data_IF_361443630363
#
_entry.id   IF_361443630363
#
_cell.length_a   1.000
_cell.length_b   1.000
_cell.length_c   1.000
_cell.angle_alpha   90.00
_cell.angle_beta   90.00
_cell.angle_gamma   90.00
#
_symmetry.space_group_name_H-M   'P 1'
#
loop_
_entity.id
_entity.type
_entity.pdbx_description
1 polymer ?
#
# COMPACT_ATOMS: atom_id res chain seq x y z
N UNK A 1 -3.27 34.70 5.68
CA UNK A 1 -2.32 34.32 5.81
C UNK A 1 -1.25 33.01 5.57
N UNK A 2 -1.37 33.36 4.15
CA UNK A 2 -1.26 32.14 3.43
C UNK A 2 0.04 32.60 2.75
N UNK A 3 1.17 31.48 2.39
CA UNK A 3 2.84 31.71 1.42
C UNK A 3 3.09 31.88 2.72
N UNK A 4 3.78 31.31 3.28
CA UNK A 4 4.86 31.33 3.89
C UNK A 4 5.80 29.93 4.11
N UNK A 5 5.73 28.92 4.43
CA UNK A 5 6.20 27.49 4.47
C UNK A 5 6.70 26.71 3.22
N UNK A 6 6.47 27.29 1.92
CA UNK A 6 6.80 26.06 0.84
C UNK A 6 8.51 26.83 1.02
N UNK A 7 9.26 27.92 1.70
CA UNK A 7 9.94 28.53 1.73
C UNK A 7 11.61 27.54 1.88
N UNK A 8 11.63 27.02 3.39
CA UNK A 8 13.20 26.48 3.57
C UNK A 8 13.62 25.19 2.79
N UNK A 9 13.24 24.73 1.97
CA UNK A 9 13.95 24.52 0.52
C UNK A 9 14.49 24.61 -0.19
N UNK A 10 14.13 26.28 -0.41
CA UNK A 10 14.75 27.05 -1.43
C UNK A 10 16.49 28.22 -0.75
N UNK A 11 16.29 28.20 0.63
CA UNK A 11 17.31 29.12 1.24
C UNK A 11 18.35 28.50 1.25
N UNK A 12 18.70 27.48 0.80
CA UNK A 12 19.99 26.54 0.80
C UNK A 12 20.57 26.23 -0.64
N UNK A 13 20.05 26.91 -1.75
CA UNK A 13 20.74 26.47 -2.94
C UNK A 13 21.01 27.88 -3.21
N UNK A 14 22.58 28.12 -3.38
CA UNK A 14 24.00 29.10 -3.77
C UNK A 14 24.71 28.80 -2.94
N UNK A 15 25.56 27.77 -2.92
CA UNK A 15 26.81 27.52 -2.79
C UNK A 15 27.24 26.55 -4.06
N UNK A 16 28.16 26.76 -4.92
CA UNK A 16 28.72 26.45 -5.99
C UNK A 16 29.68 25.23 -5.16
N UNK A 17 29.49 24.04 -5.72
CA UNK A 17 29.78 22.42 -5.41
C UNK A 17 30.01 21.51 -6.46
N UNK A 18 31.09 21.51 -6.61
CA UNK A 18 31.86 20.27 -7.48
C UNK A 18 30.76 19.21 -7.65
N UNK A 19 29.81 18.86 -8.97
CA UNK A 19 28.99 17.53 -8.95
C UNK A 19 30.21 16.41 -8.29
N UNK A 20 29.70 16.10 -6.59
CA UNK A 20 30.34 15.06 -6.40
C UNK A 20 29.11 13.76 -6.99
N UNK A 21 30.01 12.94 -8.11
CA UNK A 21 29.21 12.06 -8.41
C UNK A 21 29.02 10.61 -7.65
N UNK A 22 29.44 10.42 -6.83
CA UNK A 22 30.13 9.42 -5.37
C UNK A 22 30.01 9.50 -4.11
N UNK A 23 29.25 9.12 -3.32
CA UNK A 23 29.79 8.98 -2.11
C UNK A 23 30.88 7.78 -1.46
N UNK A 24 31.44 7.64 -0.84
CA UNK A 24 32.42 6.52 0.12
C UNK A 24 31.81 6.38 1.34
N UNK A 25 31.36 5.78 1.77
CA UNK A 25 30.73 4.83 3.01
C UNK A 25 31.35 4.46 4.10
N UNK A 26 31.34 4.31 5.49
CA UNK A 26 32.76 3.71 5.76
C UNK A 26 33.12 2.73 6.10
N UNK A 27 32.50 1.65 5.49
CA UNK A 27 32.70 0.10 4.73
C UNK A 27 33.76 0.60 3.48
N UNK A 28 34.00 1.29 2.86
CA UNK A 28 34.61 1.32 1.74
C UNK A 28 33.86 1.39 0.49
N UNK A 29 32.52 1.07 0.72
CA UNK A 29 31.85 0.90 -0.30
C UNK A 29 31.50 2.18 -1.48
N UNK A 30 31.82 2.11 -2.41
CA UNK A 30 31.33 3.84 -3.41
C UNK A 30 29.78 3.41 -4.06
N UNK A 31 29.28 4.25 -3.79
CA UNK A 31 27.83 4.63 -4.23
C UNK A 31 27.81 5.94 -5.12
N UNK A 32 27.73 6.01 -6.50
CA UNK A 32 27.07 6.64 -7.07
C UNK A 32 26.16 7.43 -7.04
N UNK A 33 25.73 8.75 -7.45
CA UNK A 33 24.72 9.03 -7.57
C UNK A 33 23.77 8.46 -8.52
N UNK A 34 24.22 7.81 -9.97
CA UNK A 34 23.42 7.10 -10.54
C UNK A 34 22.85 6.04 -9.71
N UNK A 35 23.03 5.35 -9.28
CA UNK A 35 22.95 4.15 -8.53
C UNK A 35 21.93 4.26 -7.72
N UNK A 36 22.28 5.24 -6.50
CA UNK A 36 21.72 5.61 -5.48
C UNK A 36 19.98 6.21 -6.45
N UNK A 37 20.23 6.98 -7.41
CA UNK A 37 19.02 7.60 -7.98
C UNK A 37 18.07 6.95 -9.03
N UNK A 38 18.76 5.38 -9.23
CA UNK A 38 18.01 4.35 -9.94
C UNK A 38 17.43 3.70 -9.02
N UNK A 39 17.94 3.48 -7.29
CA UNK A 39 17.57 1.92 -6.27
C UNK A 39 15.90 2.20 -7.02
N UNK A 40 15.34 0.95 -6.93
CA UNK A 40 14.49 0.94 -6.75
C UNK A 40 13.25 1.56 -5.57
N UNK A 41 13.41 1.63 -4.48
CA UNK A 41 12.84 3.17 -3.66
C UNK A 41 13.03 4.01 -4.04
N UNK A 42 13.98 5.21 -4.43
CA UNK A 42 13.98 5.98 -4.67
C UNK A 42 13.80 6.57 -6.21
N UNK A 43 14.10 5.38 -7.04
CA UNK A 43 14.10 5.89 -8.36
C UNK A 43 12.79 6.91 -8.89
N UNK A 44 11.65 6.46 -8.37
CA UNK A 44 10.17 7.40 -8.75
C UNK A 44 10.23 8.88 -7.72
N UNK A 45 10.92 8.83 -6.54
CA UNK A 45 10.69 10.27 -5.85
C UNK A 45 11.44 11.32 -6.60
N UNK A 46 10.53 12.36 -6.35
CA UNK A 46 11.50 13.92 -6.64
C UNK A 46 12.73 14.08 -6.46
N UNK A 47 12.55 13.86 -4.68
CA UNK A 47 13.88 14.57 -3.63
C UNK A 47 15.01 13.79 -3.62
N UNK A 48 15.39 12.27 -4.37
CA UNK A 48 16.72 11.90 -4.49
C UNK A 48 17.51 11.94 -4.48
N UNK A 49 17.83 13.31 -6.07
CA UNK A 49 18.92 13.79 -5.84
C UNK A 49 19.19 14.57 -4.43
N UNK A 50 18.14 15.24 -4.30
CA UNK A 50 18.70 16.14 -3.21
C UNK A 50 18.93 15.36 -1.71
N UNK A 51 18.47 14.45 -1.30
CA UNK A 51 18.15 13.43 -0.41
C UNK A 51 20.15 13.09 -0.50
N UNK A 52 20.45 12.46 -1.94
CA UNK A 52 22.07 12.26 -1.80
C UNK A 52 23.15 13.30 -1.28
N UNK A 53 22.79 14.37 -1.98
CA UNK A 53 23.97 15.41 -1.93
C UNK A 53 23.34 15.79 0.24
N UNK A 54 22.41 15.44 1.01
CA UNK A 54 22.09 15.73 2.01
C UNK A 54 22.99 14.33 2.63
N UNK A 55 23.11 13.76 2.04
CA UNK A 55 24.36 12.42 2.04
C UNK A 55 25.66 12.35 2.25
N UNK A 56 25.83 13.30 1.44
CA UNK A 56 27.13 13.59 1.01
C UNK A 56 27.45 15.02 2.14
N UNK A 57 26.46 15.67 2.32
CA UNK A 57 26.85 16.44 3.32
C UNK A 57 27.01 16.30 4.86
N UNK A 58 25.91 15.59 5.21
CA UNK A 58 26.19 14.64 6.49
C UNK A 58 27.54 13.59 6.61
N UNK A 59 28.70 12.90 5.81
CA UNK A 59 29.42 12.18 5.56
C UNK A 59 30.74 12.95 5.78
N UNK A 60 30.26 14.56 5.42
CA UNK A 60 31.75 15.63 5.70
C UNK A 60 31.18 16.25 6.81
N UNK A 61 30.52 16.15 7.67
CA UNK A 61 30.84 16.46 9.06
C UNK A 61 31.82 15.97 10.28
N UNK A 62 32.46 16.75 11.17
CA UNK A 62 33.65 16.72 11.15
C UNK A 62 32.96 15.27 12.40
N UNK A 63 32.39 14.78 13.32
CA UNK A 63 31.97 14.05 14.12
C UNK A 63 31.13 13.09 13.56
N UNK A 64 30.40 13.10 12.30
CA UNK A 64 29.79 11.93 11.48
C UNK A 64 30.38 10.42 12.05
N UNK A 65 31.76 10.27 12.48
CA UNK A 65 31.69 8.87 12.83
C UNK A 65 31.38 8.37 14.13
N UNK A 66 31.31 9.16 15.09
CA UNK A 66 30.84 9.45 16.46
C UNK A 66 29.14 9.68 16.34
N UNK A 67 28.84 10.01 15.79
CA UNK A 67 27.13 10.23 15.22
C UNK A 67 27.01 8.90 14.65
N UNK A 68 27.25 8.19 13.68
CA UNK A 68 27.23 7.03 13.17
C UNK A 68 27.21 6.05 14.01
N UNK A 69 28.27 5.89 14.83
CA UNK A 69 28.34 4.51 15.69
C UNK A 69 27.36 5.05 16.91
N UNK A 70 27.02 5.67 17.67
CA UNK A 70 26.06 6.19 18.10
C UNK A 70 24.87 5.79 17.54
N UNK A 71 24.51 5.52 16.56
CA UNK A 71 23.27 5.68 15.61
C UNK A 71 23.01 4.16 15.78
N UNK A 72 24.49 3.01 15.50
CA UNK A 72 24.20 1.66 14.87
C UNK A 72 23.91 1.38 16.50
N UNK A 73 24.57 1.79 17.80
CA UNK A 73 24.24 1.52 19.50
C UNK A 73 22.95 1.58 19.28
N UNK A 74 22.83 2.88 18.91
CA UNK A 74 20.77 3.42 19.52
C UNK A 74 19.53 2.30 19.05
N UNK A 75 20.18 1.83 17.55
CA UNK A 75 19.18 1.23 17.20
C UNK A 75 18.82 0.04 17.29
N UNK A 76 19.75 -0.69 18.58
CA UNK A 76 19.41 -1.90 18.80
C UNK A 76 19.00 -1.58 20.28
N UNK A 77 18.31 -1.22 21.01
CA UNK A 77 18.04 -0.66 22.20
C UNK A 77 16.22 -0.54 22.17
N UNK A 78 15.67 -0.78 23.13
CA UNK A 78 14.46 -0.49 23.35
C UNK A 78 14.01 1.03 23.54
N UNK A 79 13.09 0.97 22.72
CA UNK A 79 12.63 2.83 22.88
C UNK A 79 13.52 3.76 22.15
N UNK A 80 14.54 3.33 21.17
CA UNK A 80 15.43 3.77 19.98
C UNK A 80 15.24 4.97 19.36
N UNK A 81 13.43 5.07 19.43
CA UNK A 81 12.77 6.53 18.38
C UNK A 81 13.18 7.88 19.50
N UNK A 82 13.34 7.25 21.06
CA UNK A 82 13.09 8.71 22.37
C UNK A 82 14.59 9.44 22.12
N UNK A 83 15.77 8.72 21.33
CA UNK A 83 16.77 9.45 21.11
C UNK A 83 16.71 10.49 19.76
N UNK A 84 15.91 10.38 19.01
CA UNK A 84 15.89 10.65 17.47
C UNK A 84 14.59 12.00 17.53
N UNK A 85 13.90 12.20 18.82
CA UNK A 85 12.82 12.98 18.81
C UNK A 85 12.92 14.65 17.69
N UNK A 86 14.27 15.25 18.08
CA UNK A 86 14.88 16.15 17.97
C UNK A 86 15.47 16.05 16.43
N UNK A 87 15.44 14.88 15.75
CA UNK A 87 16.33 14.97 14.78
C UNK A 87 15.82 13.77 13.80
N UNK A 88 14.75 13.96 13.00
CA UNK A 88 13.89 13.01 12.55
C UNK A 88 14.86 13.14 10.93
N UNK A 89 15.02 13.91 10.54
CA UNK A 89 15.76 14.13 8.84
C UNK A 89 17.18 13.14 9.31
N UNK A 90 17.86 13.31 10.11
CA UNK A 90 19.26 12.36 10.03
C UNK A 90 18.92 11.12 10.70
N UNK A 91 18.06 10.94 11.52
CA UNK A 91 17.51 9.51 11.58
C UNK A 91 17.44 8.78 10.06
N UNK A 92 16.56 9.04 9.07
CA UNK A 92 16.19 8.65 7.91
C UNK A 92 17.66 8.88 7.57
N UNK A 93 18.18 9.77 7.46
CA UNK A 93 19.58 9.50 6.76
C UNK A 93 20.79 8.73 7.09
N UNK A 94 20.71 8.52 8.15
CA UNK A 94 21.81 7.33 8.65
C UNK A 94 21.03 6.03 8.91
N UNK A 95 20.04 5.75 8.67
CA UNK A 95 19.26 4.87 8.28
C UNK A 95 19.65 4.12 6.30
N UNK A 96 19.35 5.06 6.03
CA UNK A 96 20.30 4.80 4.15
C UNK A 96 21.33 4.42 4.08
N UNK A 97 22.61 5.00 5.15
CA UNK A 97 23.58 4.50 5.14
C UNK A 97 23.85 2.96 5.47
N UNK A 98 23.26 3.02 6.56
CA UNK A 98 23.06 1.56 7.48
C UNK A 98 22.29 0.68 6.92
N UNK A 99 21.71 0.93 5.53
CA UNK A 99 20.96 -0.16 4.94
C UNK A 99 22.16 -0.55 4.00
N UNK A 100 22.45 0.85 3.21
CA UNK A 100 23.52 0.03 2.04
C UNK A 100 24.80 -0.43 2.43
N UNK A 101 25.14 -0.05 3.56
CA UNK A 101 26.04 -0.60 4.50
C UNK A 101 25.63 -2.15 5.06
N UNK A 102 24.32 -2.75 4.90
CA UNK A 102 24.17 -3.85 5.43
C UNK A 102 24.08 -4.48 6.65
N UNK A 103 24.15 -3.35 7.46
CA UNK A 103 23.66 -2.93 9.03
C UNK A 103 22.51 -3.18 9.12
N UNK A 104 21.44 -3.07 8.44
CA UNK A 104 20.24 -2.95 8.99
C UNK A 104 19.28 -3.41 7.69
N UNK A 105 18.37 -4.55 7.70
CA UNK A 105 17.34 -5.33 6.16
C UNK A 105 16.42 -4.04 5.79
N UNK A 106 15.49 -4.35 4.63
CA UNK A 106 15.25 -3.65 4.21
C UNK A 106 13.46 -3.50 4.87
N UNK A 107 13.75 -4.20 5.75
CA UNK A 107 12.06 -4.38 6.82
C UNK A 107 12.30 -3.18 7.99
N UNK A 108 13.60 -2.98 8.27
CA UNK A 108 14.68 -2.18 9.46
C UNK A 108 14.49 -0.83 8.68
N UNK A 109 15.03 -0.79 7.66
CA UNK A 109 15.21 0.36 6.80
C UNK A 109 13.62 1.21 6.73
N UNK A 110 12.36 0.88 6.44
CA UNK A 110 11.25 1.23 6.82
C UNK A 110 10.78 1.58 7.33
N UNK A 111 10.46 0.92 9.04
CA UNK A 111 10.46 1.07 10.25
C UNK A 111 11.23 2.54 10.86
N UNK A 112 12.18 2.93 10.41
CA UNK A 112 13.05 3.33 11.12
C UNK A 112 12.32 4.89 9.89
N UNK A 113 12.03 5.00 8.74
CA UNK A 113 11.46 6.04 7.56
C UNK A 113 10.13 6.44 8.53
N UNK A 114 9.39 5.08 9.01
CA UNK A 114 8.30 5.33 9.22
C UNK A 114 8.07 5.93 10.41
N UNK A 115 8.91 5.87 11.62
CA UNK A 115 9.33 6.89 12.68
C UNK A 115 9.86 8.13 12.32
N UNK A 116 10.75 8.06 11.43
CA UNK A 116 11.09 9.74 11.11
C UNK A 116 10.26 10.48 10.75
N UNK A 117 8.74 9.93 9.70
CA UNK A 117 7.77 10.46 9.33
C UNK A 117 6.77 10.75 10.31
N UNK A 118 6.58 9.82 11.17
CA UNK A 118 5.83 10.06 12.60
C UNK A 118 6.21 11.43 13.41
N UNK A 119 7.63 11.58 13.54
CA UNK A 119 7.88 12.55 15.01
C UNK A 119 7.93 13.50 13.93
N UNK A 120 8.15 14.02 12.31
CA UNK A 120 7.84 14.95 11.88
C UNK A 120 6.18 15.37 12.00
N UNK A 121 5.34 14.72 11.91
CA UNK A 121 4.09 15.05 11.83
C UNK A 121 3.75 15.22 13.51
N UNK A 122 4.37 14.93 14.44
CA UNK A 122 4.27 15.05 15.91
C UNK A 122 4.59 16.53 16.34
N UNK A 123 5.82 16.85 15.79
CA UNK A 123 6.62 18.37 15.68
C UNK A 123 5.91 19.11 15.45
N UNK A 124 5.06 19.17 13.69
CA UNK A 124 4.45 19.96 13.23
C UNK A 124 3.04 20.35 13.13
N UNK A 125 2.74 19.44 13.94
CA UNK A 125 1.27 19.29 14.10
C UNK A 125 -0.02 19.32 12.93
N UNK A 126 0.66 19.06 11.76
CA UNK A 126 0.02 19.63 10.68
C UNK A 126 -1.69 19.13 10.78
N UNK A 127 -1.95 18.02 11.09
CA UNK A 127 -3.24 16.92 10.65
C UNK A 127 -3.67 16.00 11.81
N UNK A 128 -2.81 16.00 13.19
CA UNK A 128 -2.78 14.68 14.03
C UNK A 128 -2.86 15.08 15.37
N UNK A 129 -3.89 14.27 16.03
CA UNK A 129 -4.04 14.45 17.54
C UNK A 129 -2.78 14.43 18.67
N UNK A 130 -2.68 12.92 17.81
CA UNK A 130 -1.96 12.96 18.78
C UNK A 130 -0.50 11.49 18.31
N UNK A 131 0.72 11.85 18.34
CA UNK A 131 1.50 10.02 17.88
C UNK A 131 2.41 9.65 19.27
N UNK A 132 2.19 8.31 19.20
CA UNK A 132 2.71 7.42 20.45
C UNK A 132 3.45 6.48 19.65
N UNK A 133 4.99 5.87 20.40
CA UNK A 133 5.37 5.15 19.82
C UNK A 133 5.62 4.27 20.75
N UNK A 134 5.60 2.53 20.34
CA UNK A 134 5.80 1.62 21.62
C UNK A 134 6.56 0.31 20.65
N UNK A 135 6.85 -1.12 21.53
CA UNK A 135 7.51 -1.86 21.33
C UNK A 135 6.26 -3.17 21.39
N UNK A 136 6.33 -4.18 20.49
CA UNK A 136 6.00 -5.43 21.12
C UNK A 136 6.81 -5.92 21.76
N UNK A 137 6.28 -6.64 22.87
CA UNK A 137 7.20 -7.82 23.91
C UNK A 137 5.97 -9.09 23.79
N UNK A 138 6.63 -10.20 24.37
CA UNK A 138 6.27 -11.19 24.64
C UNK A 138 4.82 -11.25 25.87
N UNK A 139 5.13 -10.09 26.49
CA UNK A 139 4.25 -9.54 27.71
C UNK A 139 2.67 -8.84 27.16
N UNK A 140 3.17 -8.08 25.93
CA UNK A 140 1.83 -7.09 25.65
C UNK A 140 0.87 -6.90 24.18
N UNK A 141 1.96 -8.18 23.44
CA UNK A 141 1.57 -8.50 21.93
C UNK A 141 0.18 -8.83 21.68
N UNK A 142 0.07 -9.91 22.30
CA UNK A 142 -1.55 -10.42 22.17
C UNK A 142 -2.36 -10.16 22.33
N UNK A 143 -2.65 -9.23 23.09
CA UNK A 143 -3.65 -8.32 24.22
C UNK A 143 -3.87 -6.68 23.18
N UNK A 144 -2.15 -6.71 22.88
CA UNK A 144 -2.05 -5.20 21.95
C UNK A 144 -2.77 -5.31 20.53
N UNK A 145 -2.57 -6.75 19.90
CA UNK A 145 -2.87 -6.49 18.70
C UNK A 145 -3.82 -7.16 18.36
N UNK A 146 -4.95 -7.85 19.41
CA UNK A 146 -6.03 -7.88 19.48
C UNK A 146 -6.84 -6.85 19.37
N UNK A 147 -6.37 -5.56 20.51
CA UNK A 147 -7.23 -4.17 20.55
C UNK A 147 -6.87 -3.42 19.61
N UNK A 148 -5.72 -3.84 18.49
CA UNK A 148 -5.84 -3.36 17.27
C UNK A 148 -6.44 -4.07 16.32
N UNK A 149 -7.11 -4.92 16.40
CA UNK A 149 -7.90 -5.57 15.04
C UNK A 149 -7.09 -6.52 14.40
N UNK A 150 -5.92 -6.51 14.54
CA UNK A 150 -5.13 -7.62 13.60
C UNK A 150 -5.76 -8.91 14.00
N UNK A 151 -5.89 -9.56 12.55
CA UNK A 151 -6.83 -10.65 12.47
C UNK A 151 -6.10 -12.42 13.14
N UNK A 152 -4.62 -12.18 13.54
CA UNK A 152 -3.82 -13.28 13.94
C UNK A 152 -4.69 -13.84 15.42
N UNK A 153 -4.91 -12.14 16.11
CA UNK A 153 -5.45 -12.74 17.50
C UNK A 153 -6.73 -11.75 17.95
N UNK A 154 -7.31 -11.19 16.89
CA UNK A 154 -8.47 -10.48 17.03
C UNK A 154 -9.61 -11.53 16.16
N UNK A 155 -9.82 -12.17 14.96
CA UNK A 155 -10.62 -13.05 14.43
C UNK A 155 -12.31 -13.12 15.57
N UNK A 156 -11.76 -14.12 16.59
CA UNK A 156 -12.67 -14.78 17.59
C UNK A 156 -13.64 -13.15 18.06
N UNK A 157 -13.17 -11.88 18.39
CA UNK A 157 -13.79 -10.96 19.26
C UNK A 157 -14.20 -9.95 18.33
N UNK A 158 -14.47 -9.77 17.61
CA UNK A 158 -14.95 -8.56 16.54
C UNK A 158 -16.21 -9.38 15.49
N UNK A 159 -17.23 -8.52 15.68
CA UNK A 159 -18.94 -8.87 15.66
C UNK A 159 -18.92 -9.30 14.43
N UNK A 160 -17.95 -9.08 13.07
CA UNK A 160 -18.02 -9.44 12.45
C UNK A 160 -16.57 -9.94 11.23
N UNK A 161 -16.64 -10.92 11.07
CA UNK A 161 -15.22 -11.64 10.33
C UNK A 161 -14.55 -10.74 9.24
N UNK A 162 -13.76 -9.84 9.23
CA UNK A 162 -12.80 -9.07 8.06
C UNK A 162 -12.65 -10.16 7.12
N UNK A 163 -11.82 -11.49 7.24
CA UNK A 163 -11.35 -11.95 6.72
C UNK A 163 -12.62 -13.21 7.10
N UNK A 164 -12.75 -13.70 5.48
CA UNK A 164 -13.74 -15.05 5.55
C UNK A 164 -13.09 -16.45 5.27
N UNK A 165 -11.72 -16.33 4.50
CA UNK A 165 -10.75 -17.51 4.62
C UNK A 165 -10.46 -17.90 5.49
N UNK A 166 -10.25 -17.95 6.89
CA UNK A 166 -9.75 -18.11 8.32
C UNK A 166 -9.53 -19.28 8.25
N UNK A 167 -8.06 -19.48 8.90
CA UNK A 167 -7.57 -21.44 9.33
C UNK A 167 -8.36 -21.34 10.74
N UNK A 168 -7.99 -22.72 10.87
CA UNK A 168 -8.77 -23.49 11.88
C UNK A 168 -8.33 -22.83 13.27
N UNK A 169 -9.22 -22.78 14.56
CA UNK A 169 -8.78 -22.55 15.40
C UNK A 169 -7.85 -23.29 16.05
N UNK A 170 -7.17 -24.31 15.51
CA UNK A 170 -6.05 -25.60 15.80
C UNK A 170 -4.82 -24.56 15.13
N UNK A 171 -5.33 -24.24 13.85
CA UNK A 171 -3.97 -23.15 13.56
C UNK A 171 -3.48 -22.02 13.69
N UNK A 172 -4.47 -21.46 14.02
CA UNK A 172 -5.06 -20.44 14.87
C UNK A 172 -3.55 -19.89 15.92
N UNK A 173 -3.98 -21.17 16.74
CA UNK A 173 -3.58 -21.01 18.19
C UNK A 173 -1.71 -21.46 17.93
N UNK A 174 -1.66 -22.25 16.84
CA UNK A 174 0.24 -22.78 16.83
C UNK A 174 0.76 -21.70 16.09
N UNK A 175 0.12 -20.46 15.03
CA UNK A 175 0.34 -19.49 14.33
C UNK A 175 0.51 -18.87 15.57
N UNK A 176 0.06 -17.87 16.29
CA UNK A 176 0.15 -17.18 17.61
C UNK A 176 1.10 -17.70 18.63
N UNK A 177 0.60 -18.99 18.89
CA UNK A 177 2.38 -19.46 19.91
C UNK A 177 3.77 -18.98 18.94
N UNK A 178 3.93 -19.68 18.12
CA UNK A 178 5.11 -19.38 17.00
C UNK A 178 5.21 -17.90 16.92
N UNK A 179 4.15 -16.88 16.29
CA UNK A 179 4.85 -16.13 16.58
C UNK A 179 5.33 -15.07 17.47
N UNK A 180 4.37 -15.07 19.08
CA UNK A 180 4.84 -14.74 20.03
C UNK A 180 6.37 -15.25 20.70
N UNK A 181 6.54 -16.50 20.32
CA UNK A 181 8.15 -17.24 20.45
C UNK A 181 9.10 -16.55 19.85
N UNK A 182 8.45 -15.82 18.70
CA UNK A 182 9.73 -15.27 17.31
C UNK A 182 9.57 -13.80 17.78
N UNK A 183 9.04 -13.63 18.69
CA UNK A 183 8.73 -11.81 18.46
C UNK A 183 10.96 -11.71 19.43
N UNK A 184 10.59 -12.33 20.44
CA UNK A 184 11.92 -12.30 21.47
C UNK A 184 13.16 -12.36 20.49
N UNK A 185 13.21 -12.89 19.21
CA UNK A 185 14.26 -12.73 18.03
C UNK A 185 14.04 -12.00 17.07
N UNK A 186 13.13 -11.06 16.63
CA UNK A 186 13.45 -10.04 15.75
C UNK A 186 13.90 -8.87 16.12
N UNK A 187 14.69 -7.52 15.59
CA UNK A 187 15.15 -6.71 16.36
C UNK A 187 14.08 -5.65 16.88
N UNK A 188 14.63 -5.04 17.67
CA UNK A 188 13.69 -3.89 18.34
C UNK A 188 12.92 -2.78 17.39
N UNK A 189 13.55 -2.56 16.36
CA UNK A 189 13.11 -2.23 15.14
C UNK A 189 11.72 -2.52 14.42
N UNK A 190 11.80 -3.78 14.18
CA UNK A 190 10.83 -4.54 13.58
C UNK A 190 9.52 -4.76 14.58
N UNK A 191 9.92 -4.43 15.91
CA UNK A 191 9.00 -4.80 17.18
C UNK A 191 7.85 -3.23 17.21
N UNK A 192 8.74 -2.27 16.75
CA UNK A 192 8.59 -0.63 16.87
C UNK A 192 6.95 -0.48 16.43
N UNK A 193 6.02 -0.44 16.98
CA UNK A 193 4.51 0.30 16.78
C UNK A 193 4.57 2.01 16.78
N UNK A 194 3.32 2.08 15.75
CA UNK A 194 3.01 4.19 15.54
C UNK A 194 1.68 3.67 16.11
N UNK A 195 1.23 4.50 17.19
CA UNK A 195 -0.14 4.76 17.20
C UNK A 195 -0.01 6.15 16.99
N UNK A 196 -1.20 6.38 15.66
CA UNK A 196 -1.65 7.83 15.29
C UNK A 196 -3.01 7.94 15.56
N UNK A 197 -3.52 9.28 16.27
CA UNK A 197 -5.20 9.54 16.82
C UNK A 197 -5.62 10.42 15.90
N UNK A 198 -7.11 10.37 15.23
CA UNK A 198 -7.40 11.09 14.58
C UNK A 198 -8.12 11.92 14.85
N UNK A 199 -8.52 13.06 14.47
CA UNK A 199 -9.26 14.31 15.02
C UNK A 199 -10.58 13.48 14.88
N UNK A 200 -11.98 14.26 16.16
CA UNK A 200 -12.62 13.88 16.18
C UNK A 200 -13.64 13.96 14.75
N UNK A 201 -14.65 13.09 14.60
CA UNK A 201 -15.45 12.56 13.74
C UNK A 201 -17.17 13.15 13.72
N UNK A 202 -17.37 14.02 13.04
CA UNK A 202 -18.38 14.61 13.28
C UNK A 202 -19.70 13.40 12.43
N UNK A 203 -19.88 12.24 13.08
CA UNK A 203 -21.21 11.41 12.41
C UNK A 203 -22.70 12.34 11.71
N UNK A 204 -22.88 13.13 12.14
CA UNK A 204 -24.08 13.89 12.13
C UNK A 204 -24.17 14.28 10.25
N UNK A 205 -22.70 14.96 10.36
CA UNK A 205 -22.33 15.49 9.30
C UNK A 205 -21.72 14.57 7.79
N UNK A 206 -22.23 14.12 7.34
CA UNK A 206 -22.09 13.12 5.83
C UNK A 206 -21.67 14.03 4.80
N UNK A 207 -21.52 15.14 4.97
CA UNK A 207 -21.70 16.17 4.18
C UNK A 207 -20.23 16.90 3.59
N UNK A 208 -19.16 16.16 4.84
CA UNK A 208 -17.68 16.91 4.62
C UNK A 208 -16.91 16.00 3.86
N UNK A 209 -15.63 16.82 3.43
CA UNK A 209 -15.07 15.66 2.96
C UNK A 209 -14.10 15.19 4.16
N UNK A 210 -14.31 14.18 3.96
CA UNK A 210 -13.92 12.43 5.10
C UNK A 210 -12.54 11.88 4.90
N UNK A 211 -11.49 11.88 5.76
CA UNK A 211 -10.18 11.53 4.97
C UNK A 211 -10.47 9.78 4.84
N UNK A 212 -9.78 9.78 4.79
CA UNK A 212 -9.58 7.59 3.74
C UNK A 212 -9.95 6.54 4.89
N UNK A 213 -9.05 7.04 5.93
CA UNK A 213 -9.49 6.70 7.28
C UNK A 213 -10.73 6.59 8.20
N UNK A 214 -11.32 7.73 7.94
CA UNK A 214 -12.27 7.87 8.13
C UNK A 214 -13.68 7.43 7.49
N UNK A 215 -13.35 7.29 5.84
CA UNK A 215 -14.35 6.23 4.86
C UNK A 215 -13.72 5.00 5.24
N UNK A 216 -12.58 4.06 5.38
CA UNK A 216 -12.63 3.34 5.90
C UNK A 216 -13.58 2.40 7.07
N UNK A 217 -13.16 3.61 8.30
CA UNK A 217 -13.93 3.37 9.44
C UNK A 217 -14.98 3.31 9.36
N UNK A 218 -15.72 3.98 8.94
CA UNK A 218 -17.66 4.55 8.57
C UNK A 218 -17.59 3.29 7.94
N UNK A 219 -17.11 2.43 7.31
CA UNK A 219 -17.71 0.93 6.80
C UNK A 219 -18.39 0.06 7.42
N UNK A 220 -18.12 0.50 9.01
CA UNK A 220 -18.41 -0.54 10.11
C UNK A 220 -18.17 -1.54 10.15
N UNK A 221 -16.76 -2.47 9.48
CA UNK A 221 -16.93 -4.07 9.65
C UNK A 221 -15.24 -3.96 9.71
N UNK A 222 -14.68 -2.70 9.01
CA UNK A 222 -12.99 -2.83 9.14
C UNK A 222 -12.37 -1.88 10.73
N UNK A 223 -11.61 -2.99 11.24
CA UNK A 223 -10.68 -2.25 12.62
C UNK A 223 -9.75 -2.76 12.53
N UNK A 224 -8.61 -3.57 11.38
CA UNK A 224 -7.81 -3.64 11.17
C UNK A 224 -6.88 -2.43 11.28
N UNK A 225 -6.04 -2.51 12.54
CA UNK A 225 -5.08 -1.51 12.26
C UNK A 225 -5.54 -0.33 13.00
N UNK A 226 -6.75 -0.73 13.77
CA UNK A 226 -7.58 0.28 14.78
C UNK A 226 -7.50 0.39 16.14
N UNK A 227 -7.24 1.11 16.78
CA UNK A 227 -7.66 1.06 19.00
C UNK A 227 -8.67 1.92 19.14
N UNK A 228 -9.34 1.50 20.05
CA UNK A 228 -10.01 2.62 20.48
C UNK A 228 -10.47 3.39 19.65
N UNK A 229 -11.49 2.99 19.64
CA UNK A 229 -13.10 3.84 18.25
C UNK A 229 -13.79 4.20 19.87
N UNK A 230 -13.70 5.45 20.48
CA UNK A 230 -14.65 5.91 21.48
C UNK A 230 -15.11 7.48 20.67
N UNK A 231 -16.32 7.93 21.11
CA UNK A 231 -16.64 9.07 21.01
C UNK A 231 -15.93 9.43 19.75
N UNK A 232 -15.78 8.93 18.49
CA UNK A 232 -15.43 9.32 16.86
C UNK A 232 -13.94 10.08 17.05
N UNK A 233 -13.44 9.16 17.74
CA UNK A 233 -11.87 9.64 18.30
C UNK A 233 -11.66 8.03 17.84
N UNK A 234 -10.26 7.82 16.54
CA UNK A 234 -9.64 6.79 16.66
C UNK A 234 -8.52 6.56 16.29
N UNK A 235 -7.75 5.91 17.02
CA UNK A 235 -6.15 5.53 16.70
C UNK A 235 -5.79 4.42 15.95
N UNK A 236 -5.23 4.88 14.70
CA UNK A 236 -4.34 4.19 13.68
C UNK A 236 -3.07 3.24 14.73
N UNK A 237 -3.07 2.25 14.05
CA UNK A 237 -1.79 1.09 14.54
C UNK A 237 -1.06 0.82 13.77
N UNK A 238 0.19 1.20 13.31
CA UNK A 238 0.95 0.83 12.69
C UNK A 238 1.98 0.12 12.88
N UNK A 239 2.53 -0.81 12.00
CA UNK A 239 3.54 -1.79 12.26
C UNK A 239 4.87 -1.84 10.89
N UNK A 240 5.36 -2.25 11.23
CA UNK A 240 6.31 -2.36 9.76
C UNK A 240 5.22 -3.55 8.46
N UNK A 241 5.75 -3.11 7.67
CA UNK A 241 4.22 -3.76 6.51
C UNK A 241 4.37 -5.20 6.34
N UNK A 242 6.09 -5.58 6.42
CA UNK A 242 6.02 -6.88 6.34
C UNK A 242 5.63 -7.70 7.48
N UNK A 243 5.58 -7.02 8.56
CA UNK A 243 4.73 -7.55 9.92
C UNK A 243 3.23 -7.75 9.69
N UNK A 244 2.49 -6.67 9.57
CA UNK A 244 1.17 -6.56 9.43
C UNK A 244 0.70 -7.23 8.42
N UNK A 245 1.11 -7.47 7.10
CA UNK A 245 1.26 -8.30 5.84
C UNK A 245 1.15 -9.77 6.59
N UNK A 246 2.32 -10.17 7.06
CA UNK A 246 2.61 -11.45 7.48
C UNK A 246 1.39 -12.13 8.48
N UNK A 247 1.34 -11.57 9.51
CA UNK A 247 0.30 -11.60 10.57
C UNK A 247 -1.18 -11.90 9.90
N UNK A 248 -1.47 -10.87 8.96
CA UNK A 248 -2.84 -11.39 8.27
C UNK A 248 -2.74 -12.43 7.69
N UNK A 249 -1.47 -12.97 6.88
CA UNK A 249 -1.25 -14.38 6.43
C UNK A 249 -1.31 -15.30 7.25
N UNK A 250 -0.66 -15.46 8.14
CA UNK A 250 -1.09 -16.45 9.41
C UNK A 250 -2.31 -16.97 9.92
N UNK A 251 -2.76 -15.66 10.03
CA UNK A 251 -4.56 -16.17 9.92
C UNK A 251 -5.47 -16.63 8.35
N UNK A 252 -5.03 -16.64 7.75
CA UNK A 252 -5.83 -16.78 6.46
C UNK A 252 -5.53 -18.24 5.72
N UNK A 253 -6.37 -19.62 5.55
CA UNK A 253 -6.14 -20.76 4.48
C UNK A 253 -5.46 -20.24 3.15
N UNK A 254 -5.28 -19.64 2.50
CA UNK A 254 -5.24 -19.22 0.93
C UNK A 254 -3.88 -18.79 0.80
N UNK A 255 -3.68 -18.75 -0.41
CA UNK A 255 -1.74 -18.71 -0.48
C UNK A 255 -1.89 -17.40 -1.60
N UNK A 256 -1.87 -16.33 -0.30
CA UNK A 256 -2.05 -14.93 -0.88
C UNK A 256 -0.04 -14.43 -1.01
N UNK A 257 0.04 -13.24 -1.96
CA UNK A 257 1.41 -13.15 -2.47
C UNK A 257 2.02 -12.91 -0.81
N UNK A 258 3.51 -13.15 -1.16
CA UNK A 258 3.98 -12.92 0.04
C UNK A 258 4.78 -11.52 -0.17
N UNK A 259 4.98 -11.02 1.69
CA UNK A 259 4.89 -9.72 1.74
C UNK A 259 6.11 -8.81 0.86
N UNK A 260 7.31 -9.78 0.80
CA UNK A 260 8.45 -9.51 0.04
C UNK A 260 8.30 -9.50 -1.37
N UNK A 261 7.52 -10.24 -2.38
CA UNK A 261 6.74 -9.67 -3.36
C UNK A 261 6.69 -8.72 -3.65
N UNK A 262 5.92 -7.95 -3.07
CA UNK A 262 5.54 -6.30 -3.40
C UNK A 262 6.13 -5.33 -3.62
N UNK A 263 5.91 -4.31 -4.60
CA UNK A 263 6.91 -3.40 -4.63
C UNK A 263 7.24 -2.12 -3.77
N UNK A 264 8.26 -1.77 -2.93
CA UNK A 264 8.33 -1.26 -1.71
C UNK A 264 8.67 0.01 -2.28
N UNK A 265 8.34 1.39 -2.22
CA UNK A 265 8.92 2.41 -1.85
C UNK A 265 9.15 3.60 -1.29
N UNK A 266 9.87 4.63 -1.22
CA UNK A 266 9.55 6.20 -0.74
C UNK A 266 8.86 7.14 -1.32
N UNK A 267 7.93 8.23 -0.36
CA UNK A 267 7.34 8.85 -1.29
C UNK A 267 6.03 8.31 -2.10
N UNK A 268 5.58 9.15 -3.15
CA UNK A 268 5.06 8.87 -4.22
C UNK A 268 5.07 8.37 -5.91
N UNK A 269 4.49 7.34 -6.45
CA UNK A 269 4.46 7.69 -7.22
C UNK A 269 2.90 7.34 -8.34
N UNK A 270 2.70 8.40 -9.22
CA UNK A 270 1.40 7.67 -10.08
C UNK A 270 1.80 6.91 -10.97
N UNK A 271 2.90 5.92 -11.43
CA UNK A 271 3.06 5.06 -12.22
C UNK A 271 2.83 3.40 -11.87
N UNK A 272 1.30 3.29 -12.19
CA UNK A 272 1.23 1.90 -11.89
C UNK A 272 1.74 0.28 -12.94
N UNK A 273 2.49 0.60 -13.31
CA UNK A 273 3.60 -0.09 -14.07
C UNK A 273 3.03 -1.76 -13.50
N UNK A 274 3.77 -1.47 -11.77
CA UNK A 274 3.95 -2.65 -10.36
C UNK A 274 2.50 -3.19 -10.27
N UNK A 275 1.78 -2.75 -10.76
CA UNK A 275 0.29 -3.60 -10.54
C UNK A 275 0.12 -4.89 -11.68
N UNK A 276 0.69 -4.85 -12.61
CA UNK A 276 0.56 -6.04 -13.94
C UNK A 276 0.58 -7.03 -13.19
N UNK A 277 1.46 -7.69 -12.06
CA UNK A 277 1.93 -9.49 -11.81
C UNK A 277 1.29 -9.18 -10.53
N UNK A 278 -0.04 -8.29 -10.18
CA UNK A 278 -0.49 -8.72 -8.54
C UNK A 278 -0.15 -8.03 -7.59
N UNK A 279 1.30 -8.23 -7.72
CA UNK A 279 2.16 -7.12 -7.06
C UNK A 279 1.49 -5.69 -6.47
N UNK A 280 1.41 -5.18 -5.61
CA UNK A 280 1.13 -4.03 -5.03
C UNK A 280 2.13 -3.33 -4.78
N UNK A 281 1.99 -1.65 -5.01
CA UNK A 281 3.11 -0.81 -4.33
C UNK A 281 2.71 -0.60 -3.51
N UNK A 282 3.78 -0.34 -2.11
CA UNK A 282 3.42 -0.03 -0.96
C UNK A 282 4.34 1.44 -0.58
N UNK A 283 3.48 2.57 -0.28
CA UNK A 283 4.86 3.44 -0.40
C UNK A 283 4.84 4.10 1.27
N UNK A 284 6.14 3.82 1.86
CA UNK A 284 6.62 4.21 3.16
C UNK A 284 6.94 5.57 3.28
N UNK A 285 6.59 6.44 4.38
CA UNK A 285 6.39 7.46 4.45
C UNK A 285 7.93 7.77 5.40
N UNK A 286 8.23 8.80 4.89
CA UNK A 286 9.46 9.05 5.42
C UNK A 286 9.98 10.71 5.33
N UNK A 287 10.40 11.22 6.61
CA UNK A 287 10.92 12.68 6.51
C UNK A 287 11.68 13.66 5.50
N UNK A 288 12.28 12.65 4.89
CA UNK A 288 12.93 12.98 3.54
C UNK A 288 12.30 12.99 1.92
N UNK A 289 11.24 12.10 1.90
CA UNK A 289 10.40 12.01 0.66
C UNK A 289 8.71 12.70 0.97
N UNK A 290 8.61 13.31 -0.06
CA UNK A 290 7.18 14.02 0.09
C UNK A 290 5.92 12.87 -0.57
N UNK A 291 4.83 13.02 0.64
CA UNK A 291 3.92 12.11 -0.09
C UNK A 291 2.92 12.80 -0.29
N UNK A 292 2.36 12.99 -1.31
CA UNK A 292 0.91 13.80 -1.55
C UNK A 292 -0.12 12.97 -0.88
N UNK A 293 -1.50 14.58 -0.67
CA UNK A 293 -2.91 13.35 -0.42
C UNK A 293 -3.31 13.28 -1.58
N UNK A 294 -3.65 11.97 -1.73
CA UNK A 294 -4.22 11.07 -3.20
C UNK A 294 -5.82 11.23 -2.42
N UNK A 295 -6.58 10.89 -3.98
CA UNK A 295 -8.17 11.14 -3.81
C UNK A 295 -8.66 12.83 -2.81
N UNK A 296 -9.66 12.63 -3.03
CA UNK A 296 -10.35 13.95 -2.40
C UNK A 296 -9.78 13.98 -0.73
N UNK A 297 -9.03 13.40 -0.13
CA UNK A 297 -8.71 13.45 1.53
C UNK A 297 -7.88 14.03 1.99
N UNK A 298 -8.18 15.66 2.13
CA UNK A 298 -7.59 16.79 3.01
C UNK A 298 -7.35 17.16 4.21
N UNK A 299 -7.70 15.72 5.03
CA UNK A 299 -7.23 16.00 6.20
C UNK A 299 -6.49 14.79 6.98
N UNK A 300 -6.13 14.83 7.84
CA UNK A 300 -5.34 14.15 8.08
C UNK A 300 -3.75 13.75 8.12
N UNK A 301 -2.63 12.84 8.11
CA UNK A 301 -1.71 12.79 7.41
C UNK A 301 -1.60 12.02 6.28
N UNK A 302 -1.27 12.82 5.31
CA UNK A 302 -1.30 12.03 3.85
C UNK A 302 -0.34 10.69 3.69
N UNK A 303 0.72 10.66 4.18
CA UNK A 303 1.44 9.62 4.28
C UNK A 303 0.91 8.42 4.68
N UNK A 304 0.35 8.71 6.73
CA UNK A 304 -0.24 7.66 6.93
C UNK A 304 -1.60 7.03 6.34
N UNK A 305 -2.02 7.95 5.91
CA UNK A 305 -3.21 7.17 5.05
C UNK A 305 -2.85 6.27 3.82
N UNK A 306 -1.96 7.05 2.90
CA UNK A 306 -1.58 6.08 2.26
C UNK A 306 -0.68 4.51 2.18
N UNK A 307 0.00 5.12 3.74
CA UNK A 307 0.97 3.91 3.79
C UNK A 307 -0.75 2.66 4.25
N UNK A 308 -1.60 3.12 5.43
CA UNK A 308 -2.82 2.45 5.63
C UNK A 308 -3.31 1.71 4.73
N UNK A 309 -3.69 2.45 3.36
CA UNK A 309 -4.28 2.03 2.28
C UNK A 309 -3.97 1.27 1.72
N UNK A 310 -2.37 1.30 1.23
CA UNK A 310 -1.89 0.41 0.99
C UNK A 310 -1.53 -1.25 1.42
N UNK A 311 -1.12 -0.97 2.77
CA UNK A 311 -1.34 -1.97 3.17
C UNK A 311 -2.60 -2.57 4.09
N UNK A 312 -3.53 -2.31 4.51
CA UNK A 312 -4.86 -2.76 5.24
C UNK A 312 -5.87 -2.71 3.98
N UNK A 313 -5.51 -1.81 3.29
CA UNK A 313 -6.58 -1.67 1.97
C UNK A 313 -6.45 -2.74 0.89
N UNK A 314 -5.68 -2.45 -0.06
CA UNK A 314 -4.65 -3.19 -1.05
C UNK A 314 -4.37 -4.57 -0.76
N UNK A 315 -3.73 -4.47 0.28
CA UNK A 315 -2.84 -6.11 0.49
C UNK A 315 -3.56 -6.54 1.42
N UNK A 316 -4.15 -6.30 2.45
CA UNK A 316 -4.81 -7.01 3.44
C UNK A 316 -6.31 -7.59 2.81
N UNK A 317 -6.83 -7.13 2.34
CA UNK A 317 -8.15 -7.48 1.78
C UNK A 317 -8.38 -8.16 0.44
N UNK A 318 -6.88 -8.16 -0.16
CA UNK A 318 -6.70 -8.93 -1.30
C UNK A 318 -7.06 -10.56 -1.00
N UNK A 319 -6.31 -10.54 0.46
CA UNK A 319 -6.18 -11.91 1.36
C UNK A 319 -7.51 -12.76 1.15
N UNK A 320 -8.57 -11.75 1.37
CA UNK A 320 -10.21 -12.58 0.95
C UNK A 320 -10.68 -12.72 -0.39
N UNK A 321 -9.73 -12.68 -1.18
CA UNK A 321 -10.12 -12.71 -2.84
C UNK A 321 -9.12 -14.25 -3.44
N UNK A 322 -10.48 -14.89 -3.94
CA UNK A 322 -9.63 -16.62 -4.10
C UNK A 322 -9.19 -16.33 -5.14
N UNK A 323 -10.26 -15.01 -6.23
CA UNK A 323 -9.65 -15.16 -7.73
C UNK A 323 -8.50 -14.22 -8.20
N UNK A 324 -7.56 -13.87 -7.26
CA UNK A 324 -6.32 -13.02 -7.69
C UNK A 324 -5.67 -13.18 -9.00
N UNK A 325 -5.19 -14.46 -9.14
CA UNK A 325 -4.59 -15.33 -10.01
C UNK A 325 -5.57 -15.16 -11.21
N UNK A 326 -6.87 -15.18 -11.38
CA UNK A 326 -7.67 -15.05 -12.46
C UNK A 326 -7.84 -13.94 -13.08
N UNK A 327 -8.02 -12.65 -12.34
CA UNK A 327 -7.73 -11.60 -12.52
C UNK A 327 -6.38 -11.15 -13.00
N UNK A 328 -5.39 -11.69 -12.46
CA UNK A 328 -4.00 -10.92 -13.19
C UNK A 328 -4.04 -11.80 -14.65
N UNK A 329 -3.94 -13.15 -14.89
CA UNK A 329 -4.42 -14.13 -16.16
C UNK A 329 -4.90 -13.37 -16.96
N UNK A 330 -6.10 -13.06 -16.81
CA UNK A 330 -7.37 -12.29 -17.44
C UNK A 330 -6.72 -11.07 -17.97
N UNK A 331 -6.17 -10.51 -17.14
CA UNK A 331 -5.71 -8.46 -17.51
C UNK A 331 -4.25 -8.87 -18.15
N UNK A 332 -3.81 -10.20 -17.97
CA UNK A 332 -2.43 -9.95 -18.77
C UNK A 332 -2.50 -9.96 -20.24
N UNK A 333 -3.96 -11.13 -20.76
CA UNK A 333 -4.61 -11.50 -21.58
C UNK A 333 -5.39 -10.09 -22.66
N UNK A 334 -5.61 -9.39 -21.65
CA UNK A 334 -6.79 -8.07 -22.54
C UNK A 334 -5.31 -7.41 -22.39
N UNK A 335 -3.93 -7.19 -21.97
CA UNK A 335 -2.86 -6.39 -22.08
C UNK A 335 -2.52 -6.82 -23.84
N UNK A 336 -2.55 -8.15 -24.15
CA UNK A 336 -1.94 -8.69 -24.88
C UNK A 336 -2.54 -8.04 -26.56
N UNK A 337 -4.00 -8.60 -26.13
CA UNK A 337 -4.88 -8.18 -27.59
C UNK A 337 -5.40 -6.56 -27.31
N UNK A 338 -4.95 -6.20 -26.42
CA UNK A 338 -5.10 -4.19 -26.90
C UNK A 338 -3.77 -3.48 -27.69
N UNK A 339 -2.53 -4.49 -27.42
CA UNK A 339 -1.50 -4.44 -28.63
C UNK A 339 -1.39 -4.46 -29.93
N UNK A 340 -2.43 -5.37 -30.09
CA UNK A 340 -2.72 -5.98 -31.20
C UNK A 340 -3.99 -5.14 -32.12
N UNK A 341 -4.69 -4.15 -31.44
CA UNK A 341 -6.14 -3.71 -31.44
C UNK A 341 -5.37 -2.05 -32.18
N UNK A 342 -6.08 -1.49 -33.30
CA UNK A 342 -5.63 -0.79 -34.33
C UNK A 342 -6.88 0.86 -34.12
N UNK A 343 -8.24 0.40 -33.89
CA UNK A 343 -8.45 1.84 -32.98
C UNK A 343 -8.04 2.03 -31.68
N UNK A 344 -7.60 3.27 -31.72
CA UNK A 344 -7.26 4.01 -30.24
C UNK A 344 -8.06 3.52 -29.36
N UNK A 345 -9.51 3.92 -29.18
CA UNK A 345 -10.61 4.01 -28.45
C UNK A 345 -10.76 2.41 -27.79
N UNK A 346 -10.56 1.42 -28.95
CA UNK A 346 -11.05 -0.07 -28.58
C UNK A 346 -9.38 -0.70 -27.69
N UNK A 347 -8.22 -0.36 -28.37
CA UNK A 347 -6.99 -0.42 -27.26
C UNK A 347 -7.21 0.10 -25.99
N UNK A 348 -7.45 1.54 -25.58
CA UNK A 348 -7.90 2.30 -24.53
C UNK A 348 -9.00 1.72 -23.20
N UNK A 349 -10.14 1.23 -23.83
CA UNK A 349 -10.98 0.30 -23.42
C UNK A 349 -10.68 -0.94 -22.97
N UNK A 350 -9.47 -1.55 -23.83
CA UNK A 350 -9.41 -2.91 -23.09
C UNK A 350 -8.03 -2.86 -22.20
N UNK A 351 -7.22 -1.82 -22.28
CA UNK A 351 -5.89 -1.23 -21.55
C UNK A 351 -6.76 -0.95 -19.91
N UNK A 352 -7.66 -0.47 -19.93
CA UNK A 352 -8.24 0.26 -19.06
C UNK A 352 -8.98 -0.75 -18.66
N UNK A 353 -9.93 -1.51 -19.12
CA UNK A 353 -10.07 -2.89 -18.41
C UNK A 353 -9.03 -4.13 -17.65
N UNK A 354 -8.04 -3.67 -18.51
CA UNK A 354 -6.75 -4.71 -18.05
C UNK A 354 -6.22 -4.23 -16.60
N UNK A 355 -6.47 -2.54 -16.32
CA UNK A 355 -5.56 -2.12 -15.56
C UNK A 355 -6.55 -2.05 -14.25
N UNK A 356 -7.98 -2.29 -14.29
CA UNK A 356 -9.04 -1.80 -13.15
C UNK A 356 -9.22 -3.57 -12.94
N UNK A 357 -8.85 -4.75 -13.57
CA UNK A 357 -8.98 -6.18 -13.24
C UNK A 357 -7.45 -6.13 -12.22
N UNK A 358 -6.90 -5.55 -12.58
CA UNK A 358 -5.04 -6.00 -11.65
C UNK A 358 -5.45 -5.29 -10.58
N UNK A 359 -5.86 -3.74 -10.51
CA UNK A 359 -6.12 -2.97 -9.36
C UNK A 359 -7.75 -3.58 -8.57
N UNK A 360 -8.13 -4.31 -8.75
CA UNK A 360 -9.53 -5.14 -7.93
C UNK A 360 -9.44 -4.31 -6.64
N UNK A 361 -10.01 -3.28 -6.83
CA UNK A 361 -10.23 -2.83 -5.05
C UNK A 361 -12.05 -3.52 -5.19
N UNK A 362 -11.31 -4.68 -3.63
CA UNK A 362 -12.21 -6.11 -3.78
C UNK A 362 -13.59 -5.32 -2.38
N UNK A 363 -13.61 -4.64 -2.46
CA UNK A 363 -14.64 -4.15 -1.59
C UNK A 363 -16.03 -5.33 -1.43
N UNK A 364 -16.42 -5.83 -2.97
CA UNK A 364 -17.42 -6.74 -2.78
C UNK A 364 -17.48 -8.08 -2.35
N UNK A 365 -15.86 -8.75 -2.36
CA UNK A 365 -15.88 -10.08 -1.31
C UNK A 365 -16.06 -10.14 -0.69
N UNK A 366 -16.68 -8.96 0.45
CA UNK A 366 -17.59 -9.20 1.38
C UNK A 366 -18.73 -9.42 1.74
N UNK A 367 -19.30 -9.00 0.96
CA UNK A 367 -20.86 -9.46 0.72
C UNK A 367 -21.88 -10.30 0.15
N UNK A 368 -21.33 -11.00 -0.85
CA UNK A 368 -20.97 -11.98 -1.54
C UNK A 368 -20.80 -13.09 -1.70
N UNK A 369 -20.99 -14.34 -2.59
CA UNK A 369 -20.67 -15.67 -2.89
C UNK A 369 -19.54 -15.52 -3.53
N UNK A 370 -18.43 -16.28 -3.87
CA UNK A 370 -17.25 -16.51 -4.35
C UNK A 370 -17.13 -15.63 -5.84
N UNK A 371 -18.41 -16.52 -6.38
CA UNK A 371 -18.85 -16.80 -7.97
C UNK A 371 -19.19 -15.32 -8.33
N UNK A 372 -20.09 -15.06 -7.06
CA UNK A 372 -20.90 -13.97 -7.70
C UNK A 372 -19.84 -12.46 -7.71
N UNK A 373 -18.77 -12.58 -7.07
CA UNK A 373 -17.93 -11.44 -6.80
C UNK A 373 -17.52 -11.21 -8.25
N UNK A 374 -16.98 -12.59 -8.73
CA UNK A 374 -15.99 -12.85 -9.78
C UNK A 374 -16.78 -11.86 -10.76
N UNK A 375 -17.62 -12.26 -11.45
CA UNK A 375 -18.32 -11.75 -12.46
C UNK A 375 -18.99 -10.27 -12.45
N UNK A 376 -19.22 -9.87 -10.89
CA UNK A 376 -19.61 -8.55 -10.72
C UNK A 376 -18.98 -7.65 -11.05
N UNK A 377 -17.45 -8.19 -10.46
CA UNK A 377 -16.47 -7.32 -10.48
C UNK A 377 -16.29 -7.07 -12.13
N UNK A 378 -15.86 -8.27 -12.87
CA UNK A 378 -15.85 -7.92 -13.83
C UNK A 378 -16.72 -6.76 -14.94
N UNK A 379 -18.02 -7.16 -14.37
CA UNK A 379 -18.95 -6.46 -15.09
C UNK A 379 -18.57 -4.77 -14.62
N UNK A 380 -18.30 -4.29 -13.29
CA UNK A 380 -17.78 -3.10 -12.76
C UNK A 380 -16.57 -2.58 -13.72
N UNK A 381 -15.38 -3.63 -13.59
CA UNK A 381 -14.69 -3.00 -14.77
C UNK A 381 -15.22 -3.03 -15.97
N UNK A 382 -15.83 -3.53 -16.43
CA UNK A 382 -16.40 -2.95 -18.31
C UNK A 382 -16.95 -1.99 -18.37
N UNK A 383 -18.20 -1.72 -16.83
CA UNK A 383 -19.15 -0.72 -16.99
C UNK A 383 -17.74 0.76 -16.81
N UNK A 384 -16.52 0.47 -15.69
CA UNK A 384 -16.28 2.24 -15.63
C UNK A 384 -15.26 2.18 -16.58
N UNK A 385 -14.57 1.27 -17.65
CA UNK A 385 -13.79 1.48 -18.53
C UNK A 385 -14.46 1.86 -19.18
N UNK A 386 -15.94 1.52 -19.59
CA UNK A 386 -16.69 2.28 -20.98
C UNK A 386 -17.21 3.41 -20.51
N UNK A 387 -17.46 4.09 -19.10
CA UNK A 387 -17.78 5.31 -18.85
C UNK A 387 -16.50 6.36 -19.17
N UNK A 388 -15.32 5.92 -18.72
CA UNK A 388 -14.48 6.65 -18.41
C UNK A 388 -14.00 6.81 -20.45
N UNK A 389 -13.73 6.07 -21.22
CA UNK A 389 -13.74 6.02 -22.47
C UNK A 389 -14.42 6.92 -23.13
N UNK A 390 -15.87 6.94 -22.66
CA UNK A 390 -16.86 7.90 -23.50
C UNK A 390 -16.39 9.07 -22.80
N UNK A 391 -16.33 9.16 -21.72
CA UNK A 391 -16.18 10.77 -21.25
C UNK A 391 -14.66 11.63 -21.78
N UNK A 392 -13.97 10.76 -21.99
CA UNK A 392 -12.70 11.78 -22.90
C UNK A 392 -12.51 11.26 -24.19
N UNK A 393 -13.58 10.76 -24.80
CA UNK A 393 -13.67 10.33 -26.51
C UNK A 393 -13.53 11.69 -27.07
N UNK A 394 -12.69 11.65 -28.08
CA UNK A 394 -13.04 12.88 -28.92
C UNK A 394 -13.96 12.79 -29.84
N UNK A 395 -14.52 13.59 -30.39
CA UNK A 395 -15.46 13.48 -31.71
C UNK A 395 -15.35 12.43 -32.52
N UNK A 396 -14.30 12.29 -32.75
CA UNK A 396 -13.63 11.21 -33.75
C UNK A 396 -13.80 9.73 -33.10
N UNK A 397 -13.48 9.72 -31.81
CA UNK A 397 -13.78 8.20 -30.67
C UNK A 397 -14.91 8.76 -30.86
N UNK A 398 -15.88 9.30 -30.75
CA UNK A 398 -17.83 8.94 -30.41
C UNK A 398 -18.20 8.65 -31.49
N UNK A 399 -17.68 8.79 -32.72
CA UNK A 399 -18.20 8.23 -33.77
C UNK A 399 -18.30 6.64 -34.39
N UNK A 400 -16.72 6.20 -33.53
CA UNK A 400 -16.67 4.84 -33.45
C UNK A 400 -17.32 4.31 -32.44
N UNK A 401 -17.05 4.74 -31.42
CA UNK A 401 -17.53 4.07 -30.42
C UNK A 401 -19.62 3.68 -30.87
N UNK A 402 -19.99 4.82 -31.15
CA UNK A 402 -21.86 4.94 -32.01
C UNK A 402 -21.97 3.97 -33.06
N UNK A 403 -20.17 3.26 -33.82
CA UNK A 403 -20.61 2.52 -34.67
C UNK A 403 -20.22 1.02 -34.51
N UNK A 404 -19.76 0.94 -33.67
CA UNK A 404 -18.97 -0.22 -32.28
C UNK A 404 -19.84 -0.81 -32.44
N UNK A 405 -20.01 -2.52 -32.73
CA UNK A 405 -21.23 -3.50 -31.99
C UNK A 405 -20.40 -4.32 -30.92
N UNK A 406 -20.37 -3.82 -29.90
CA UNK A 406 -19.92 -3.83 -28.78
C UNK A 406 -20.22 -5.32 -28.21
N UNK A 407 -21.43 -5.48 -28.35
CA UNK A 407 -22.30 -6.83 -27.99
C UNK A 407 -21.88 -7.49 -28.68
N UNK A 408 -21.34 -7.37 -29.78
CA UNK A 408 -20.46 -8.48 -30.90
C UNK A 408 -19.38 -8.39 -30.40
N UNK A 409 -18.52 -7.71 -29.97
CA UNK A 409 -17.38 -7.94 -29.92
C UNK A 409 -17.20 -8.86 -28.12
N UNK A 410 -18.28 -8.04 -27.17
CA UNK A 410 -18.35 -8.95 -25.88
C UNK A 410 -18.97 -10.61 -26.36
N UNK A 411 -19.46 -10.61 -27.33
CA UNK A 411 -19.78 -12.29 -27.86
C UNK A 411 -18.73 -13.09 -27.89
N UNK A 412 -17.39 -11.93 -29.45
CA UNK A 412 -16.95 -12.99 -29.83
C UNK A 412 -15.30 -12.81 -29.58
N UNK A 413 -14.99 -11.82 -29.07
CA UNK A 413 -13.89 -11.87 -28.24
C UNK A 413 -13.58 -11.89 -27.00
N UNK A 414 -14.50 -10.91 -25.54
CA UNK A 414 -14.09 -10.82 -23.89
C UNK A 414 -14.37 -12.30 -23.57
N UNK A 415 -16.05 -12.82 -24.06
CA UNK A 415 -16.40 -13.83 -24.13
C UNK A 415 -15.49 -15.04 -23.74
N UNK A 416 -15.61 -15.01 -24.96
CA UNK A 416 -13.82 -16.29 -24.79
C UNK A 416 -13.33 -16.25 -24.32
N UNK A 417 -12.30 -15.08 -24.01
CA UNK A 417 -11.42 -14.88 -23.24
C UNK A 417 -11.41 -15.35 -21.94
N UNK A 418 -12.41 -14.82 -21.34
CA UNK A 418 -12.94 -15.13 -20.12
C UNK A 418 -13.26 -16.40 -19.90
N UNK A 419 -13.87 -17.45 -20.79
CA UNK A 419 -14.40 -18.96 -20.96
C UNK A 419 -12.62 -19.67 -20.96
N UNK A 420 -12.11 -19.69 -21.56
CA UNK A 420 -10.88 -19.47 -21.71
C UNK A 420 -9.60 -19.30 -20.84
N UNK A 421 -9.98 -18.30 -19.80
CA UNK A 421 -9.00 -18.16 -18.70
C UNK A 421 -9.48 -18.89 -17.45
N UNK A 422 -10.86 -19.65 -17.51
CA UNK A 422 -11.82 -19.96 -16.34
C UNK A 422 -11.61 -21.28 -16.53
N UNK A 423 -11.57 -21.97 -17.71
CA UNK A 423 -11.41 -23.41 -18.09
C UNK A 423 -10.72 -24.25 -17.37
N UNK A 424 -9.80 -23.81 -17.10
CA UNK A 424 -8.47 -24.49 -16.41
C UNK A 424 -8.35 -24.01 -14.60
N UNK A 425 -8.95 -23.03 -13.83
CA UNK A 425 -9.10 -22.45 -12.92
C UNK A 425 -9.82 -23.66 -12.31
N UNK A 426 -9.20 -24.10 -11.21
CA UNK A 426 -9.99 -25.44 -9.70
C UNK A 426 -10.08 -24.54 -9.16
N UNK A 427 -10.14 -23.11 -9.17
CA UNK A 427 -10.86 -22.23 -7.72
C UNK A 427 -12.40 -22.15 -7.94
N UNK A 428 -12.63 -23.11 -6.72
CA UNK A 428 -14.08 -22.89 -6.25
C UNK A 428 -15.22 -23.03 -7.32
N UNK A 429 -15.23 -23.52 -8.31
CA UNK A 429 -16.64 -23.84 -9.48
C UNK A 429 -16.73 -22.63 -10.73
N UNK A 430 -15.60 -21.84 -10.72
CA UNK A 430 -15.53 -20.98 -11.50
C UNK A 430 -15.53 -21.86 -13.33
N UNK A 431 -14.62 -23.08 -13.26
CA UNK A 431 -14.40 -24.07 -14.03
C UNK A 431 -15.85 -24.89 -14.20
N UNK A 432 -17.02 -24.64 -13.53
CA UNK A 432 -18.03 -25.45 -14.03
C UNK A 432 -18.79 -24.48 -14.80
N UNK A 433 -18.62 -23.25 -14.82
CA UNK A 433 -19.46 -22.31 -15.35
C UNK A 433 -19.56 -22.96 -16.98
N UNK A 434 -21.24 -23.29 -17.54
CA UNK A 434 -21.11 -23.00 -18.99
C UNK A 434 -20.82 -22.01 -19.68
N UNK A 435 -20.17 -21.93 -21.12
CA UNK A 435 -20.26 -20.71 -22.02
C UNK A 435 -21.40 -19.84 -22.02
N UNK A 436 -22.56 -21.06 -22.58
CA UNK A 436 -23.63 -19.99 -22.51
C UNK A 436 -24.33 -19.49 -21.60
N UNK A 437 -24.22 -19.64 -20.20
CA UNK A 437 -24.19 -19.77 -18.84
C UNK A 437 -23.32 -18.12 -18.65
N UNK A 438 -22.11 -18.44 -18.96
CA UNK A 438 -21.34 -17.25 -18.61
C UNK A 438 -21.53 -15.58 -19.80
N UNK A 439 -22.20 -16.57 -20.85
CA UNK A 439 -22.70 -15.72 -21.78
C UNK A 439 -23.84 -14.18 -21.14
N UNK A 440 -25.07 -15.39 -20.59
CA UNK A 440 -25.72 -14.77 -20.18
C UNK A 440 -25.51 -14.07 -19.21
N UNK A 441 -24.69 -14.13 -18.36
CA UNK A 441 -24.48 -13.42 -16.80
C UNK A 441 -23.63 -12.08 -17.46
N UNK A 442 -22.49 -11.80 -18.11
CA UNK A 442 -22.45 -10.95 -19.18
C UNK A 442 -23.14 -9.80 -19.76
N UNK A 443 -24.10 -10.34 -20.73
CA UNK A 443 -24.94 -9.79 -21.32
C UNK A 443 -25.94 -9.33 -20.83
N UNK A 444 -26.88 -9.99 -19.82
CA UNK A 444 -28.33 -9.63 -19.33
C UNK A 444 -28.17 -8.22 -18.07
N UNK A 445 -26.56 -8.62 -17.14
CA UNK A 445 -26.46 -7.01 -16.75
C UNK A 445 -25.57 -5.86 -17.56
N UNK A 446 -25.44 -6.31 -18.85
CA UNK A 446 -24.78 -4.55 -19.66
C UNK A 446 -26.35 -3.93 -20.14
N UNK A 447 -27.19 -4.86 -20.10
CA UNK A 447 -28.77 -4.19 -21.02
C UNK A 447 -29.62 -3.25 -19.97
N UNK A 448 -29.15 -3.55 -18.32
CA UNK A 448 -29.58 -2.31 -17.43
C UNK A 448 -29.11 -1.24 -17.51
N UNK A 449 -28.44 -0.81 -18.70
CA UNK A 449 -27.99 0.57 -18.53
C UNK A 449 -28.02 1.40 -19.56
#
# INVERSE_FOLDING_TARGET
MIIQVTNFFHSLLCSTTSEISSILLPNKLEITESEFCNHPYFQYTKEKKNVFQSIVSLLKEANFINIYRNFLDDITKDFWFDLYEGKPQQLALLAIIAYFEKHIDEEELFIIHLVSYAIVEKTQKQNVSGIKFGILTNQNSSHYLEESGYPLFAINNYPKPIIKNVCTQESLEISQKNFLCSLGKISCLKRTFIEYSIDEFDFKERKKDYSFEQKIYFDTTWRIGFKNINENTGTVVLLSPMLSINMCRLACSDSTIEAEKHHFMFGYTPDNQFLQDGTRIISIPSALFEVPYVHDYKTGSPGFQIYFHDVCYHVILDMNNPHINEFIKLAKQLKLLAKEQIPTPLKKFIDLIASLLVDREAIQFRYHSTVEVFFTFIQYALNEAFEIVNNEATIADKCFLDSFDFDKWLEKVFIPLIYNSLKDSKTLCLSTIKFDELKTIILLKHANY
#
